data_IF_818758955416
#
_entry.id   IF_818758955416
#
_cell.length_a   1.000
_cell.length_b   1.000
_cell.length_c   1.000
_cell.angle_alpha   90.00
_cell.angle_beta   90.00
_cell.angle_gamma   90.00
#
_symmetry.space_group_name_H-M   'P 1'
#
loop_
_entity.id
_entity.type
_entity.pdbx_description
1 polymer ?
#
# COMPACT_ATOMS: atom_id res chain seq x y z
N UNK A 1 -8.50 6.47 21.27
CA UNK A 1 -7.43 6.36 20.32
C UNK A 1 -6.45 5.39 19.85
N UNK A 2 -6.47 5.11 18.91
CA UNK A 2 -5.79 3.53 18.30
C UNK A 2 -4.43 4.09 17.45
N UNK A 3 -3.18 3.81 18.49
CA UNK A 3 -2.35 4.43 17.89
C UNK A 3 -1.87 3.55 16.44
N UNK A 4 -1.89 4.19 15.54
CA UNK A 4 -1.50 3.95 14.29
C UNK A 4 0.02 3.46 14.52
N UNK A 5 0.32 2.26 14.67
CA UNK A 5 1.96 1.90 14.20
C UNK A 5 2.18 1.33 13.16
N UNK A 6 3.21 2.25 12.71
CA UNK A 6 3.45 2.69 11.33
C UNK A 6 4.90 1.04 11.60
N UNK A 7 4.54 0.43 10.81
CA UNK A 7 5.55 -0.66 10.69
C UNK A 7 6.62 -0.23 9.54
N UNK A 8 8.16 0.13 9.71
CA UNK A 8 8.94 0.23 8.76
C UNK A 8 9.86 -0.89 8.13
N UNK A 9 9.74 -1.33 7.12
CA UNK A 9 10.62 -1.89 6.78
C UNK A 9 11.39 -2.33 5.88
N UNK A 10 12.73 -2.53 6.18
CA UNK A 10 13.83 -2.45 5.61
C UNK A 10 14.08 -3.21 4.29
N UNK A 11 14.07 -1.96 3.07
CA UNK A 11 14.40 -2.72 2.08
C UNK A 11 15.85 -3.66 1.77
N UNK A 12 15.87 -4.56 0.64
CA UNK A 12 16.83 -5.64 0.93
C UNK A 12 17.97 -4.56 0.02
N UNK A 13 17.51 -3.68 -0.63
CA UNK A 13 18.68 -3.11 -1.40
C UNK A 13 19.27 -1.64 -0.95
N UNK A 14 18.71 -0.74 0.17
CA UNK A 14 19.31 0.29 0.73
C UNK A 14 18.87 0.01 2.07
N UNK A 15 19.94 0.91 2.44
CA UNK A 15 19.93 1.61 4.14
C UNK A 15 18.36 2.30 4.54
N UNK A 16 17.64 2.61 3.40
CA UNK A 16 16.38 3.57 4.58
C UNK A 16 15.19 2.75 4.36
N UNK A 17 14.67 2.78 5.52
CA UNK A 17 13.13 2.20 5.96
C UNK A 17 11.87 2.92 5.18
N UNK A 18 11.12 2.30 4.31
CA UNK A 18 9.90 3.22 3.95
C UNK A 18 8.96 2.84 4.41
N UNK A 19 8.23 3.88 4.48
CA UNK A 19 6.73 4.08 4.76
C UNK A 19 5.65 2.76 4.23
N UNK A 20 5.39 1.44 4.66
CA UNK A 20 4.57 1.08 3.52
C UNK A 20 3.18 1.34 4.40
N UNK A 21 1.61 1.64 3.73
CA UNK A 21 0.57 1.36 4.33
C UNK A 21 0.33 0.06 5.26
N UNK A 22 -0.10 0.54 6.43
CA UNK A 22 0.03 -0.59 7.38
C UNK A 22 -0.77 -2.11 6.77
N UNK A 23 -0.35 -3.04 6.92
CA UNK A 23 -0.96 -4.23 7.63
C UNK A 23 -1.85 -4.38 8.92
N UNK A 24 -3.00 -3.78 8.80
CA UNK A 24 -3.71 -3.38 9.52
C UNK A 24 -4.28 -5.40 9.78
N UNK A 25 -3.91 -5.05 11.08
CA UNK A 25 -4.81 -5.87 11.79
C UNK A 25 -6.42 -5.89 11.80
N UNK A 26 -6.77 -6.00 10.95
CA UNK A 26 -8.61 -5.54 11.11
C UNK A 26 -9.24 -7.05 10.96
N UNK A 27 -8.48 -8.16 10.91
CA UNK A 27 -9.08 -9.61 11.65
C UNK A 27 -7.69 -10.00 12.61
N UNK A 28 -8.43 -9.93 13.55
CA UNK A 28 -7.52 -10.67 14.68
C UNK A 28 -8.74 -11.29 14.80
N UNK A 29 -8.70 -12.82 13.95
CA UNK A 29 -9.98 -13.44 14.47
C UNK A 29 -10.42 -14.12 12.80
N UNK A 30 -9.71 -15.62 12.52
CA UNK A 30 -10.12 -16.30 11.84
C UNK A 30 -10.19 -16.34 10.32
N UNK A 31 -10.01 -15.03 9.04
CA UNK A 31 -10.25 -14.96 8.39
C UNK A 31 -8.90 -13.95 7.92
N UNK A 32 -8.00 -14.12 6.77
CA UNK A 32 -7.18 -13.28 6.59
C UNK A 32 -7.34 -12.03 5.20
N UNK A 33 -7.00 -10.73 5.45
CA UNK A 33 -7.55 -9.78 4.20
C UNK A 33 -7.61 -10.54 3.16
N UNK A 34 -6.63 -11.15 2.73
CA UNK A 34 -6.31 -11.86 1.34
C UNK A 34 -7.45 -12.52 1.05
N UNK A 35 -7.81 -13.39 1.69
CA UNK A 35 -9.15 -14.43 2.24
C UNK A 35 -10.46 -13.93 1.79
N UNK A 36 -10.48 -12.16 2.87
CA UNK A 36 -11.92 -11.71 2.38
C UNK A 36 -11.89 -10.92 1.54
N UNK A 37 -11.09 -10.61 0.64
CA UNK A 37 -10.85 -9.73 -0.87
C UNK A 37 -11.77 -10.86 -1.56
N UNK A 38 -10.72 -12.08 -1.70
CA UNK A 38 -11.29 -13.11 -2.28
C UNK A 38 -12.98 -13.80 -2.20
N UNK A 39 -13.36 -13.54 -1.19
CA UNK A 39 -14.73 -13.87 -0.87
C UNK A 39 -15.79 -12.70 -1.13
N UNK A 40 -15.80 -11.92 -0.99
CA UNK A 40 -16.10 -10.60 -1.50
C UNK A 40 -15.87 -9.91 -3.06
N UNK A 41 -15.42 -10.95 -3.75
CA UNK A 41 -14.87 -11.11 -5.24
C UNK A 41 -14.18 -9.82 -5.62
N UNK A 42 -13.55 -8.97 -4.79
CA UNK A 42 -12.53 -8.02 -5.18
C UNK A 42 -11.41 -8.43 -5.90
N UNK A 43 -11.00 -8.70 -7.47
CA UNK A 43 -10.73 -8.94 -8.31
C UNK A 43 -9.26 -7.82 -8.59
N UNK A 44 -10.07 -6.24 -8.57
CA UNK A 44 -8.78 -5.16 -8.97
C UNK A 44 -7.73 -5.23 -8.15
N UNK A 45 -7.56 -5.15 -6.67
CA UNK A 45 -6.75 -5.14 -5.48
C UNK A 45 -5.63 -6.13 -6.12
N UNK A 46 -5.89 -7.28 -6.02
CA UNK A 46 -4.67 -8.80 -6.79
C UNK A 46 -4.14 -8.37 -8.09
N UNK A 47 -4.49 -7.89 -9.14
CA UNK A 47 -4.49 -7.60 -10.15
C UNK A 47 -3.24 -6.58 -10.47
N UNK A 48 -3.73 -5.19 -9.44
CA UNK A 48 -3.01 -3.97 -9.22
C UNK A 48 -1.29 -4.75 -8.17
N UNK A 49 -1.39 -5.06 -7.14
CA UNK A 49 -0.78 -5.77 -6.49
C UNK A 49 0.41 -6.90 -7.48
N UNK A 50 -0.01 -7.60 -8.46
CA UNK A 50 0.62 -8.46 -9.22
C UNK A 50 1.57 -7.93 -10.20
N UNK A 51 0.66 -6.64 -10.80
CA UNK A 51 1.73 -5.72 -11.49
C UNK A 51 2.77 -5.02 -10.94
N UNK A 52 2.37 -4.56 -9.98
CA UNK A 52 3.38 -3.75 -9.19
C UNK A 52 4.16 -4.57 -8.46
N UNK A 53 4.22 -5.50 -8.30
CA UNK A 53 5.05 -6.60 -7.61
C UNK A 53 6.15 -7.17 -9.00
N UNK A 54 5.57 -7.09 -10.03
CA UNK A 54 6.81 -7.42 -11.30
C UNK A 54 7.56 -6.04 -11.64
N UNK A 55 7.56 -5.18 -11.17
CA UNK A 55 7.79 -4.14 -10.88
C UNK A 55 9.61 -4.16 -9.97
N UNK A 56 10.63 -3.57 -11.06
CA UNK A 56 11.38 -3.19 -10.22
C UNK A 56 11.58 -1.39 -9.78
N UNK A 57 11.73 -1.26 -8.24
CA UNK A 57 11.32 0.15 -7.57
C UNK A 57 12.94 0.16 -7.19
N UNK A 58 14.12 -0.35 -7.40
CA UNK A 58 15.14 -0.06 -6.75
C UNK A 58 15.76 1.46 -7.47
N UNK A 59 15.11 1.93 -8.54
CA UNK A 59 15.66 3.17 -9.43
C UNK A 59 14.48 4.53 -8.64
N UNK A 60 13.37 4.25 -8.67
CA UNK A 60 12.99 5.00 -7.68
C UNK A 60 13.30 4.98 -6.11
N UNK A 61 13.59 3.81 -5.29
CA UNK A 61 14.42 4.21 -4.21
C UNK A 61 15.39 5.00 -3.96
N UNK A 62 16.05 4.96 -5.06
CA UNK A 62 17.77 5.44 -4.82
C UNK A 62 17.41 7.08 -4.99
N UNK A 63 16.32 7.60 -5.46
CA UNK A 63 16.13 9.07 -5.93
C UNK A 63 15.76 9.71 -4.45
N UNK A 64 15.35 8.53 -3.91
CA UNK A 64 14.78 9.64 -2.50
C UNK A 64 16.67 9.84 -1.67
N UNK A 65 15.94 11.52 -0.95
CA UNK A 65 17.62 11.89 -0.35
C UNK A 65 17.75 10.85 1.00
N UNK A 66 18.95 10.77 1.08
CA UNK A 66 19.49 9.98 2.16
C UNK A 66 19.28 10.55 3.91
N UNK A 67 18.63 11.66 4.00
CA UNK A 67 18.63 12.12 5.38
C UNK A 67 17.05 12.80 5.47
N UNK A 68 16.60 12.95 6.88
CA UNK A 68 15.47 13.46 7.10
C UNK A 68 14.37 12.51 7.54
N UNK A 69 12.75 12.64 6.94
CA UNK A 69 11.88 11.80 7.01
C UNK A 69 11.59 10.88 6.46
N UNK A 70 11.56 9.14 6.93
CA UNK A 70 11.21 8.36 6.47
C UNK A 70 10.36 8.61 4.85
N UNK A 71 10.30 7.97 3.73
CA UNK A 71 9.39 8.47 3.03
C UNK A 71 8.77 7.12 2.53
N UNK A 72 7.21 7.44 1.87
CA UNK A 72 6.35 6.15 1.21
C UNK A 72 7.03 5.62 0.22
N UNK A 73 6.66 4.30 0.46
CA UNK A 73 7.37 3.14 -0.17
C UNK A 73 6.32 3.49 -1.89
N UNK A 74 7.22 3.50 -2.60
CA UNK A 74 7.19 4.45 -4.16
C UNK A 74 6.09 3.22 -4.74
N UNK A 75 6.28 1.60 -4.31
CA UNK A 75 5.79 1.03 -5.04
C UNK A 75 3.62 1.07 -4.39
N UNK A 76 3.58 1.04 -2.88
CA UNK A 76 2.67 1.28 -2.12
C UNK A 76 2.13 2.53 -3.02
N UNK A 77 2.48 3.97 -3.09
CA UNK A 77 2.24 5.07 -2.98
C UNK A 77 1.28 4.70 -4.92
N UNK A 78 2.37 3.77 -5.71
CA UNK A 78 1.96 3.93 -6.83
C UNK A 78 0.24 2.81 -6.93
N UNK A 79 0.58 1.97 -6.24
CA UNK A 79 -0.77 0.85 -5.81
C UNK A 79 -2.08 2.03 -5.76
N UNK A 80 -2.32 2.79 -4.56
CA UNK A 80 -2.75 4.26 -4.40
C UNK A 80 -3.49 4.80 -5.34
N UNK A 81 -2.36 4.99 -6.31
CA UNK A 81 -2.97 5.60 -7.37
C UNK A 81 -3.58 4.98 -8.51
N UNK A 82 -3.16 3.80 -8.83
CA UNK A 82 -3.66 2.92 -9.85
C UNK A 82 -4.90 2.42 -9.62
N UNK A 83 -5.10 1.83 -8.11
CA UNK A 83 -6.42 1.12 -7.47
C UNK A 83 -7.51 2.32 -7.15
N UNK A 84 -7.33 3.69 -7.00
CA UNK A 84 -7.83 4.53 -7.01
C UNK A 84 -8.91 5.07 -8.61
N UNK A 85 -7.33 4.69 -9.25
CA UNK A 85 -7.94 4.99 -10.67
C UNK A 85 -9.04 4.35 -11.25
N UNK A 86 -8.64 2.95 -11.27
CA UNK A 86 -9.75 1.66 -11.30
C UNK A 86 -11.12 1.65 -10.69
N UNK A 87 -10.91 2.67 -9.60
CA UNK A 87 -12.60 2.91 -8.68
C UNK A 87 -13.46 3.93 -9.08
N UNK A 88 -12.42 4.91 -10.32
CA UNK A 88 -12.99 6.00 -10.75
C UNK A 88 -12.81 7.24 -10.31
N UNK A 89 -11.60 7.13 -9.07
CA UNK A 89 -11.43 8.42 -8.01
C UNK A 89 -10.40 9.01 -8.96
N UNK A 90 -10.45 10.58 -8.82
CA UNK A 90 -9.16 11.39 -9.92
C UNK A 90 -8.49 12.61 -8.69
N UNK A 91 -9.39 12.74 -7.62
CA UNK A 91 -8.78 13.83 -6.77
C UNK A 91 -7.98 13.11 -5.30
N UNK A 92 -6.95 14.48 -5.23
CA UNK A 92 -5.96 13.91 -4.07
C UNK A 92 -6.65 13.05 -2.31
N UNK A 93 -8.03 14.32 -2.27
CA UNK A 93 -9.07 14.10 -1.19
C UNK A 93 -9.77 12.57 -1.48
N UNK A 94 -9.85 12.40 -2.46
CA UNK A 94 -10.83 11.07 -2.53
C UNK A 94 -9.62 9.60 -2.31
N UNK A 95 -8.48 10.07 -2.85
CA UNK A 95 -7.60 8.51 -2.81
C UNK A 95 -6.97 8.52 -1.35
N UNK A 96 -7.05 10.19 -0.64
CA UNK A 96 -6.56 9.78 0.87
C UNK A 96 -7.85 9.37 1.69
N UNK A 97 -9.10 9.30 1.27
CA UNK A 97 -9.62 8.30 2.00
C UNK A 97 -10.05 6.89 1.34
N UNK A 98 -9.72 6.70 0.35
CA UNK A 98 -9.65 5.65 -0.47
C UNK A 98 -8.86 4.54 0.34
N UNK A 99 -7.80 5.24 0.49
CA UNK A 99 -6.33 4.66 1.56
C UNK A 99 -6.54 4.32 2.52
N UNK A 100 -7.36 5.17 3.77
CA UNK A 100 -8.00 5.18 4.76
C UNK A 100 -8.94 3.53 5.47
N UNK A 101 -10.20 3.65 3.63
CA UNK A 101 -11.18 2.73 4.28
C UNK A 101 -11.49 1.96 3.52
N UNK A 102 -10.73 1.81 2.59
CA UNK A 102 -11.36 0.68 0.92
C UNK A 102 -10.17 -0.45 1.69
N UNK A 103 -10.55 -1.56 2.03
CA UNK A 103 -9.59 -2.93 2.29
C UNK A 103 -9.06 -3.22 1.08
N UNK A 104 -9.68 -2.81 -0.13
CA UNK A 104 -8.59 -3.52 -1.33
C UNK A 104 -7.49 -2.46 -1.93
N UNK A 105 -7.77 -0.74 -1.37
CA UNK A 105 -6.64 0.05 -1.10
C UNK A 105 -5.65 -0.07 -0.36
N UNK A 106 -6.24 -0.78 1.49
CA UNK A 106 -5.10 -0.95 2.51
C UNK A 106 -4.61 -2.46 1.48
N UNK A 107 -4.86 -3.22 0.96
CA UNK A 107 -4.20 -4.49 0.69
C UNK A 107 -2.95 -4.39 -0.65
N UNK A 108 -3.33 -3.47 -1.73
CA UNK A 108 -2.70 -3.09 -2.63
C UNK A 108 -1.39 -2.58 -2.06
N UNK A 109 -1.26 -1.00 -0.76
CA UNK A 109 -0.89 -0.13 -0.34
C UNK A 109 0.56 -0.71 0.47
#
# INVERSE_FOLDING_TARGET
MTVFTRKLESPSHTKRKFVKAQNLPILEGSVSLCDYLKQIGERRAFIVTEILDEQDWVPFERCYSSTGRAPYSPRSMMGILLYGIMKGHSSLRALENLARLDLGCIFVS
#
